data_IF_888518239233
#
_entry.id   IF_888518239233
#
_cell.length_a   1.000
_cell.length_b   1.000
_cell.length_c   1.000
_cell.angle_alpha   90.00
_cell.angle_beta   90.00
_cell.angle_gamma   90.00
#
_symmetry.space_group_name_H-M   'P 1'
#
loop_
_entity.id
_entity.type
_entity.pdbx_description
1 polymer ?
#
# COMPACT_ATOMS: atom_id res chain seq x y z
N UNK A 1 19.64 -17.82 -8.93
CA UNK A 1 18.64 -16.93 -8.33
C UNK A 1 16.87 -17.31 -8.50
N UNK A 2 16.15 -16.98 -7.11
CA UNK A 2 14.87 -16.86 -6.90
C UNK A 2 13.85 -16.39 -7.79
N UNK A 3 13.34 -16.99 -8.40
CA UNK A 3 12.21 -17.62 -9.51
C UNK A 3 11.12 -15.85 -8.81
N UNK A 4 10.96 -16.37 -7.58
CA UNK A 4 9.88 -15.24 -6.64
C UNK A 4 10.05 -14.08 -6.65
N UNK A 5 11.77 -13.80 -6.42
CA UNK A 5 12.28 -12.44 -5.97
C UNK A 5 11.90 -11.64 -7.48
N UNK A 6 11.86 -12.50 -8.42
CA UNK A 6 11.62 -11.63 -9.81
C UNK A 6 9.98 -11.07 -10.19
N UNK A 7 9.32 -12.12 -9.57
CA UNK A 7 8.07 -11.67 -9.69
C UNK A 7 7.11 -10.50 -8.97
N UNK A 8 7.88 -10.65 -7.54
CA UNK A 8 7.72 -9.33 -7.06
C UNK A 8 8.39 -8.44 -7.32
N UNK A 9 9.57 -8.34 -8.38
CA UNK A 9 9.49 -6.87 -8.81
C UNK A 9 9.12 -6.51 -9.79
N UNK A 10 8.73 -7.49 -10.55
CA UNK A 10 7.63 -7.17 -11.68
C UNK A 10 6.34 -6.97 -11.32
N UNK A 11 5.53 -7.28 -10.18
CA UNK A 11 4.80 -6.86 -9.80
C UNK A 11 4.69 -5.41 -9.08
N UNK A 12 5.78 -4.91 -8.20
CA UNK A 12 6.00 -3.88 -7.81
C UNK A 12 6.54 -3.03 -8.97
N UNK A 13 7.07 -3.10 -10.13
CA UNK A 13 7.36 -2.02 -11.15
C UNK A 13 5.86 -2.07 -11.83
N UNK A 14 5.07 -2.47 -11.96
CA UNK A 14 3.53 -2.64 -12.28
C UNK A 14 2.93 -1.86 -12.06
N UNK A 15 3.00 -1.75 -10.06
CA UNK A 15 2.33 -0.60 -9.54
C UNK A 15 2.76 0.48 -9.74
N UNK A 16 4.15 0.69 -9.67
CA UNK A 16 5.13 1.74 -10.08
C UNK A 16 4.37 2.72 -11.50
N UNK A 17 4.28 1.91 -12.25
CA UNK A 17 3.31 2.53 -12.94
C UNK A 17 2.03 2.81 -13.06
N UNK A 18 1.24 2.53 -12.28
CA UNK A 18 -0.32 2.53 -12.24
C UNK A 18 -0.21 4.08 -11.59
N UNK A 19 0.70 4.02 -10.51
CA UNK A 19 0.91 4.92 -9.89
C UNK A 19 1.18 6.43 -10.86
N UNK A 20 2.70 6.26 -11.45
CA UNK A 20 3.20 7.42 -12.03
C UNK A 20 1.87 7.45 -13.14
N UNK A 21 1.24 6.50 -13.37
CA UNK A 21 0.04 7.04 -14.64
C UNK A 21 -1.08 7.37 -14.10
N UNK A 22 -0.89 8.38 -12.80
CA UNK A 22 -2.25 8.60 -12.13
C UNK A 22 -3.18 8.16 -11.75
N UNK A 23 -2.98 6.69 -11.08
CA UNK A 23 -3.93 6.03 -10.55
C UNK A 23 -4.59 7.01 -9.90
N UNK A 24 -5.87 7.02 -10.09
CA UNK A 24 -7.09 7.16 -8.75
C UNK A 24 -7.25 6.86 -7.56
N UNK A 25 -6.59 6.98 -6.16
CA UNK A 25 -6.49 6.50 -4.89
C UNK A 25 -7.18 7.11 -3.74
N UNK A 26 -7.88 6.40 -2.84
CA UNK A 26 -8.66 7.17 -1.98
C UNK A 26 -8.25 7.66 -0.91
N UNK A 27 -7.01 8.92 -1.37
CA UNK A 27 -5.85 8.78 -0.15
C UNK A 27 -6.72 9.52 0.75
N UNK A 28 -7.99 9.92 1.24
CA UNK A 28 -8.69 10.53 2.65
C UNK A 28 -10.02 10.07 2.13
N UNK A 29 -10.35 9.94 3.94
CA UNK A 29 -10.06 10.62 4.90
C UNK A 29 -8.92 9.33 5.62
N UNK A 30 -8.48 10.10 6.10
CA UNK A 30 -7.43 8.76 7.08
C UNK A 30 -8.43 8.13 8.11
N UNK A 31 -7.77 7.29 8.74
CA UNK A 31 -8.46 6.74 9.82
C UNK A 31 -8.26 7.27 10.80
N UNK A 32 -9.18 8.22 11.91
CA UNK A 32 -8.55 8.69 12.79
C UNK A 32 -8.79 7.91 14.24
N UNK A 33 -9.40 6.10 13.93
CA UNK A 33 -9.31 5.54 15.16
C UNK A 33 -8.73 4.12 15.08
N UNK A 34 -8.77 3.14 15.76
CA UNK A 34 -8.78 1.82 15.52
C UNK A 34 -10.01 1.07 14.88
N UNK A 35 -11.29 1.54 14.93
CA UNK A 35 -11.99 1.35 14.26
C UNK A 35 -12.27 1.54 13.08
N UNK A 36 -12.35 2.76 12.64
CA UNK A 36 -12.12 3.11 11.23
C UNK A 36 -11.07 2.47 10.71
N UNK A 37 -10.14 2.34 11.23
CA UNK A 37 -9.06 0.92 10.87
C UNK A 37 -9.42 0.52 10.53
N UNK A 38 -9.71 -0.75 11.31
CA UNK A 38 -10.45 -1.89 11.59
C UNK A 38 -11.75 -1.82 10.10
N UNK A 39 -12.39 -0.97 9.68
CA UNK A 39 -13.68 -0.79 9.18
C UNK A 39 -12.87 -1.01 7.04
N UNK A 40 -11.77 -0.02 7.44
CA UNK A 40 -11.06 0.08 6.38
C UNK A 40 -10.35 -1.07 5.22
N UNK A 41 -10.21 -1.95 6.73
CA UNK A 41 -8.95 -3.17 6.37
C UNK A 41 -10.36 -4.21 6.12
N UNK A 42 -11.68 -4.17 6.66
CA UNK A 42 -12.93 -5.18 6.23
C UNK A 42 -12.98 -4.67 4.72
N UNK A 43 -13.43 -3.53 4.60
CA UNK A 43 -13.36 -3.07 3.29
C UNK A 43 -12.66 -3.45 2.08
N UNK A 44 -11.62 -3.73 1.69
CA UNK A 44 -10.20 -4.04 1.27
C UNK A 44 -10.17 -5.52 0.93
N UNK A 45 -10.69 -6.21 2.12
CA UNK A 45 -11.28 -7.57 2.14
C UNK A 45 -12.14 -8.28 1.55
N UNK A 46 -13.59 -7.54 1.63
CA UNK A 46 -14.44 -7.93 0.98
C UNK A 46 -14.75 -7.08 -0.54
N UNK A 47 -14.31 -5.90 -0.76
CA UNK A 47 -14.47 -5.17 -1.74
C UNK A 47 -13.03 -5.51 -2.97
N UNK A 48 -11.94 -5.69 -2.57
CA UNK A 48 -10.48 -5.69 -3.25
C UNK A 48 -10.29 -7.36 -3.34
N UNK A 49 -10.42 -7.85 -2.22
CA UNK A 49 -10.06 -9.50 -2.57
C UNK A 49 -8.85 -9.59 -2.71
N UNK A 50 -8.44 -10.30 -4.14
CA UNK A 50 -6.93 -10.56 -4.76
C UNK A 50 -6.95 -9.32 -5.92
N UNK A 51 -8.08 -8.46 -6.42
CA UNK A 51 -7.39 -7.19 -7.10
C UNK A 51 -6.73 -6.58 -6.36
N UNK A 52 -5.66 -6.28 -7.29
CA UNK A 52 -4.39 -5.24 -6.58
C UNK A 52 -5.14 -4.14 -7.05
N UNK A 53 -5.44 -3.76 -8.18
CA UNK A 53 -5.49 -2.16 -8.47
C UNK A 53 -6.34 -1.70 -7.35
N UNK A 54 -7.52 -2.41 -7.01
CA UNK A 54 -8.69 -2.22 -5.91
C UNK A 54 -7.92 -1.88 -4.52
N UNK A 55 -7.11 -2.92 -4.29
CA UNK A 55 -6.06 -2.72 -2.63
C UNK A 55 -5.25 -1.35 -3.02
N UNK A 56 -4.76 -1.08 -4.14
CA UNK A 56 -4.33 0.29 -4.44
C UNK A 56 -4.81 1.53 -3.99
N UNK A 57 -6.42 1.18 -4.55
CA UNK A 57 -7.19 2.69 -4.36
C UNK A 57 -8.05 2.85 -3.14
N UNK A 58 -8.24 1.60 -2.53
CA UNK A 58 -8.73 1.85 -1.36
C UNK A 58 -7.83 2.31 -0.28
N UNK A 59 -6.91 1.21 -0.67
CA UNK A 59 -5.80 1.57 0.64
C UNK A 59 -5.28 2.89 0.53
N UNK A 60 -5.20 3.62 -0.41
CA UNK A 60 -5.39 5.18 -0.71
C UNK A 60 -4.03 5.02 -1.12
N UNK A 61 -3.03 4.26 -2.10
CA UNK A 61 -1.78 4.38 -2.33
C UNK A 61 -1.18 5.76 -3.09
N UNK A 62 0.24 6.24 -2.94
CA UNK A 62 0.47 7.15 -3.89
C UNK A 62 2.06 6.53 -3.91
N UNK A 63 2.55 7.09 -4.81
CA UNK A 63 4.57 7.69 -5.53
C UNK A 63 5.20 8.94 -4.72
N UNK A 64 4.17 9.67 -4.20
CA UNK A 64 4.59 11.04 -3.39
C UNK A 64 3.98 10.83 -1.67
N UNK A 65 5.01 11.17 -0.88
CA UNK A 65 5.05 11.66 0.35
C UNK A 65 3.60 12.24 0.43
N UNK A 66 2.60 12.06 1.57
CA UNK A 66 1.13 13.17 1.98
C UNK A 66 1.06 12.86 3.33
N UNK A 67 0.12 13.84 3.70
CA UNK A 67 -0.05 14.15 5.29
C UNK A 67 1.07 15.20 5.69
N UNK A 68 0.66 16.11 6.45
CA UNK A 68 1.74 16.84 7.63
C UNK A 68 3.22 16.29 7.49
N UNK A 69 3.51 14.83 8.54
CA UNK A 69 4.55 14.03 8.68
C UNK A 69 5.41 13.31 7.67
N UNK A 70 4.59 13.51 6.40
CA UNK A 70 4.88 12.87 4.60
C UNK A 70 5.55 11.48 5.19
N UNK A 71 4.68 10.70 5.79
CA UNK A 71 5.34 9.23 6.26
C UNK A 71 5.11 7.92 5.54
N UNK A 72 6.28 7.56 5.04
CA UNK A 72 6.45 7.08 3.75
C UNK A 72 6.46 5.25 3.66
N UNK A 73 6.17 4.24 3.24
CA UNK A 73 6.01 3.23 3.88
C UNK A 73 7.52 2.97 4.59
N UNK A 74 8.72 3.31 4.04
CA UNK A 74 9.57 2.90 5.20
C UNK A 74 9.58 2.96 6.47
N UNK A 75 8.92 4.10 7.07
CA UNK A 75 8.44 4.45 8.44
C UNK A 75 7.38 3.81 8.73
N UNK A 76 6.75 2.75 8.06
CA UNK A 76 5.63 1.95 8.22
C UNK A 76 6.55 0.11 9.23
N UNK A 77 4.98 0.97 9.80
CA UNK A 77 5.25 -0.83 11.28
C UNK A 77 5.30 -1.71 10.10
N UNK A 78 4.28 -1.99 9.15
CA UNK A 78 4.16 -3.08 8.38
C UNK A 78 5.61 -3.50 7.14
N UNK A 79 5.92 -2.54 6.82
CA UNK A 79 6.93 -2.39 6.02
C UNK A 79 8.32 -3.28 6.21
N UNK A 80 8.33 -4.93 5.28
CA UNK A 80 9.68 -5.38 5.24
C UNK A 80 10.91 -4.94 4.75
N UNK A 81 11.78 -4.17 5.28
CA UNK A 81 12.72 -4.00 4.45
C UNK A 81 13.46 -4.65 3.20
N UNK A 82 13.62 -6.04 3.94
CA UNK A 82 14.49 -7.06 2.70
C UNK A 82 13.69 -7.36 1.88
N UNK A 83 12.37 -7.32 1.90
CA UNK A 83 11.58 -7.40 0.51
C UNK A 83 11.36 -6.11 0.22
N UNK A 84 11.24 -5.25 0.81
CA UNK A 84 10.69 -3.79 0.23
C UNK A 84 8.94 -4.06 -0.05
N UNK A 85 8.43 -4.83 1.14
CA UNK A 85 6.84 -5.35 1.11
C UNK A 85 5.71 -4.27 2.14
N UNK A 86 4.84 -4.25 1.50
CA UNK A 86 3.96 -4.10 3.10
C UNK A 86 3.14 -5.47 3.60
N UNK A 87 3.45 -6.05 4.75
CA UNK A 87 3.41 -7.06 5.52
C UNK A 87 1.24 -7.07 5.63
N UNK A 88 0.83 -6.00 5.75
CA UNK A 88 -0.40 -5.55 6.05
C UNK A 88 -1.25 -7.20 5.70
N UNK A 89 -1.89 -7.80 6.16
CA UNK A 89 -2.35 -8.91 5.51
C UNK A 89 -3.69 -8.55 4.54
N UNK A 90 -3.99 -7.74 4.63
CA UNK A 90 -5.48 -7.41 3.50
C UNK A 90 -4.51 -6.61 2.22
N UNK A 91 -3.50 -5.95 2.10
CA UNK A 91 -2.67 -5.54 1.47
C UNK A 91 -2.09 -7.11 1.09
N UNK A 92 -0.84 -6.92 1.56
CA UNK A 92 0.23 -7.75 1.30
C UNK A 92 0.19 -7.47 -0.48
N UNK A 93 1.51 -6.65 -0.31
CA UNK A 93 1.76 -6.61 -1.75
C UNK A 93 3.03 -5.74 -1.71
N UNK A 94 3.83 -5.64 -2.97
CA UNK A 94 5.58 -5.31 -2.91
C UNK A 94 5.11 -3.41 -3.03
N UNK A 95 5.94 -2.73 -2.50
CA UNK A 95 5.75 -1.28 -2.17
C UNK A 95 7.34 -1.11 -2.26
N UNK A 96 7.57 0.42 -2.81
CA UNK A 96 8.49 1.04 -2.65
C UNK A 96 8.76 1.78 -1.30
N UNK A 97 10.06 2.00 -0.40
CA UNK A 97 10.35 2.91 0.30
C UNK A 97 9.80 4.40 0.55
N UNK A 98 9.45 4.76 -0.50
CA UNK A 98 9.23 6.11 -0.92
C UNK A 98 7.43 6.23 -0.99
N UNK A 99 7.31 5.44 -1.10
CA UNK A 99 5.55 5.51 -1.33
C UNK A 99 4.62 5.58 -0.11
N UNK A 100 3.46 5.88 -0.33
CA UNK A 100 2.71 5.99 1.06
C UNK A 100 1.55 5.61 0.85
N UNK A 101 0.66 5.14 1.51
CA UNK A 101 -0.02 4.63 1.65
C UNK A 101 -1.10 5.46 3.15
N UNK A 102 -2.93 5.65 2.98
CA UNK A 102 -3.44 6.05 3.85
C UNK A 102 -3.77 5.29 5.31
N UNK A 103 -3.38 3.78 5.11
CA UNK A 103 -3.35 2.89 5.95
C UNK A 103 -1.96 2.48 6.84
N UNK A 104 -0.80 3.58 6.53
CA UNK A 104 0.37 3.78 7.45
C UNK A 104 -0.21 3.65 9.00
N UNK A 105 1.02 3.54 9.83
CA UNK A 105 0.76 3.14 11.58
C UNK A 105 2.42 3.03 11.68
N UNK A 106 3.13 3.62 13.02
CA UNK A 106 3.77 3.28 13.62
C UNK A 106 3.71 2.71 14.86
#
# INVERSE_FOLDING_TARGET
>A
MNHMAHEEDALRAQIASMLKAGLKTEITPFPEDSNAFAQLLQRIREEAGSDLEKKLVIGGFTDYPMGEDQQRCQECMYYLNHRRWCDLPELDVPVEPDWWCRLWRI
#
